data_IF_456965531807
#
_entry.id   IF_456965531807
#
_cell.length_a   1.000
_cell.length_b   1.000
_cell.length_c   1.000
_cell.angle_alpha   90.00
_cell.angle_beta   90.00
_cell.angle_gamma   90.00
#
_symmetry.space_group_name_H-M   'P 1'
#
loop_
_entity.id
_entity.type
_entity.pdbx_description
1 polymer ?
#
# COMPACT_ATOMS: atom_id res chain seq x y z
N UNK A 1 17.52 12.10 -9.43
CA UNK A 1 17.39 12.43 -7.87
C UNK A 1 18.19 11.86 -7.06
N UNK A 2 18.78 11.88 -5.92
CA UNK A 2 19.79 10.98 -5.06
C UNK A 2 19.01 9.65 -4.47
N UNK A 3 18.62 8.90 -4.32
CA UNK A 3 18.05 7.91 -4.15
C UNK A 3 18.49 6.81 -3.10
N UNK A 4 19.67 7.17 -2.99
CA UNK A 4 20.07 7.09 -1.56
C UNK A 4 19.99 6.82 -0.27
N UNK A 5 18.51 7.92 -0.12
CA UNK A 5 17.78 8.28 1.54
C UNK A 5 17.05 8.12 1.00
N UNK A 6 16.23 7.39 0.37
CA UNK A 6 14.33 7.42 0.29
C UNK A 6 14.24 6.19 1.12
N UNK A 7 13.42 6.22 2.30
CA UNK A 7 12.91 5.03 3.21
C UNK A 7 11.44 5.23 2.97
N UNK A 8 10.48 3.98 2.92
CA UNK A 8 9.15 4.10 3.02
C UNK A 8 8.71 3.40 3.80
N UNK A 9 7.04 4.14 4.23
CA UNK A 9 5.97 3.81 5.15
C UNK A 9 4.83 3.26 4.61
N UNK A 10 4.51 1.78 4.77
CA UNK A 10 3.34 1.44 3.81
C UNK A 10 2.24 1.25 4.93
N UNK A 11 1.21 1.74 5.21
CA UNK A 11 0.16 1.58 6.28
C UNK A 11 -1.06 1.06 5.35
N UNK A 12 -2.02 -0.19 5.81
CA UNK A 12 -2.59 -0.61 5.26
C UNK A 12 -3.85 -0.77 6.34
N UNK A 13 -5.20 -0.11 6.17
CA UNK A 13 -6.19 -0.09 7.02
C UNK A 13 -7.55 -1.05 6.34
N UNK A 14 -7.15 -2.39 6.96
CA UNK A 14 -8.70 -3.49 6.23
C UNK A 14 -9.65 -2.64 6.15
N UNK A 15 -10.39 -2.96 5.34
CA UNK A 15 -11.84 -2.75 5.10
C UNK A 15 -12.70 -1.41 5.50
N UNK A 16 -11.55 -0.31 5.01
CA UNK A 16 -11.80 1.27 5.03
C UNK A 16 -12.29 1.58 3.99
N UNK A 17 -13.32 1.99 4.49
CA UNK A 17 -14.88 2.65 2.96
C UNK A 17 -14.07 4.03 2.98
N UNK A 18 -13.47 4.66 1.51
CA UNK A 18 -13.29 5.64 1.53
C UNK A 18 -14.19 7.10 1.90
N UNK A 19 -15.49 6.76 1.41
CA UNK A 19 -16.98 7.73 1.69
C UNK A 19 -16.85 7.88 2.81
N UNK A 20 -16.97 7.10 3.80
CA UNK A 20 -16.79 7.51 5.16
C UNK A 20 -15.53 8.07 6.02
N UNK A 21 -14.43 7.81 5.42
CA UNK A 21 -13.09 8.32 5.81
C UNK A 21 -13.69 9.94 5.48
N UNK A 22 -13.97 10.21 4.20
CA UNK A 22 -13.89 11.71 3.88
C UNK A 22 -15.45 12.72 4.40
N UNK A 23 -16.31 11.84 4.97
CA UNK A 23 -17.19 12.71 6.09
C UNK A 23 -17.29 13.76 6.08
N UNK A 24 -15.81 13.42 7.34
CA UNK A 24 -15.55 14.40 8.51
C UNK A 24 -14.33 14.39 8.55
N UNK A 25 -13.12 15.37 8.39
CA UNK A 25 -12.12 15.24 9.35
C UNK A 25 -12.00 15.05 10.77
N UNK A 26 -13.13 14.96 11.39
CA UNK A 26 -12.88 14.25 12.68
C UNK A 26 -12.65 13.05 13.00
N UNK A 27 -13.21 11.94 12.37
CA UNK A 27 -13.04 10.63 12.18
C UNK A 27 -11.64 9.85 11.60
N UNK A 28 -10.94 10.62 11.37
CA UNK A 28 -9.65 10.48 11.05
C UNK A 28 -8.92 11.67 11.09
N UNK A 29 -8.60 12.69 11.63
CA UNK A 29 -7.39 13.85 11.52
C UNK A 29 -6.18 13.31 10.89
N UNK A 30 -5.59 12.61 11.45
CA UNK A 30 -4.34 12.83 11.08
C UNK A 30 -3.84 12.00 9.11
N UNK A 31 -4.95 11.54 8.69
CA UNK A 31 -5.30 10.58 7.56
C UNK A 31 -5.79 11.77 6.64
N UNK A 32 -6.28 12.65 7.38
CA UNK A 32 -6.88 14.16 6.50
C UNK A 32 -5.69 15.01 6.29
N UNK A 33 -5.08 15.01 7.55
CA UNK A 33 -3.80 15.91 7.45
C UNK A 33 -3.14 15.40 6.32
N UNK A 34 -2.53 14.34 6.17
CA UNK A 34 -1.91 13.81 4.77
C UNK A 34 -2.26 14.14 3.80
N UNK A 35 -3.55 13.71 3.74
CA UNK A 35 -4.03 13.84 2.71
C UNK A 35 -4.35 15.18 2.34
N UNK A 36 -4.13 16.73 2.97
CA UNK A 36 -4.08 17.72 2.35
C UNK A 36 -2.56 18.50 2.29
N UNK A 37 -1.72 17.33 3.02
CA UNK A 37 -0.17 17.52 2.29
C UNK A 37 0.20 17.03 1.58
N UNK A 38 -0.34 15.72 0.97
CA UNK A 38 -0.19 14.67 0.24
C UNK A 38 -0.53 14.91 -0.98
N UNK A 39 -0.60 13.60 -1.81
CA UNK A 39 -1.56 12.74 -2.92
C UNK A 39 -2.63 12.03 -2.57
N UNK A 40 -3.51 12.44 -3.16
CA UNK A 40 -4.67 11.30 -2.86
C UNK A 40 -5.70 10.80 -4.34
N UNK A 41 -6.28 9.51 -4.48
CA UNK A 41 -7.02 9.25 -5.31
C UNK A 41 -7.98 7.86 -4.62
N UNK A 42 -8.50 8.18 -5.85
CA UNK A 42 -9.54 6.40 -5.85
C UNK A 42 -9.58 5.96 -6.70
N UNK A 43 -10.13 4.51 -7.06
CA UNK A 43 -10.22 3.86 -8.01
C UNK A 43 -11.14 2.57 -7.52
N UNK A 44 -11.99 2.10 -8.62
CA UNK A 44 -12.57 0.27 -8.29
C UNK A 44 -11.88 -0.65 -8.53
N UNK A 45 -12.02 -1.48 -7.41
CA UNK A 45 -11.48 -2.79 -8.29
C UNK A 45 -11.63 -3.45 -9.41
N UNK A 46 -11.20 -3.95 -10.30
CA UNK A 46 -11.79 -4.50 -11.63
C UNK A 46 -12.58 -5.66 -11.38
N UNK A 47 -13.55 -5.78 -11.69
CA UNK A 47 -14.46 -6.99 -10.96
C UNK A 47 -15.37 -7.52 -12.16
N UNK A 48 -15.89 -8.85 -12.46
CA UNK A 48 -16.11 -9.87 -13.68
C UNK A 48 -14.53 -9.22 -15.09
N UNK A 49 -15.55 -9.30 -16.33
CA UNK A 49 -14.46 -8.83 -17.44
C UNK A 49 -15.09 -7.71 -17.57
N UNK A 50 -13.61 -7.23 -17.45
CA UNK A 50 -13.94 -5.79 -17.76
C UNK A 50 -14.02 -5.53 -19.51
N UNK A 51 -15.01 -4.87 -20.22
CA UNK A 51 -14.91 -4.70 -21.45
C UNK A 51 -13.52 -3.60 -21.55
N UNK A 52 -12.75 -4.23 -21.92
CA UNK A 52 -12.15 -3.81 -23.62
C UNK A 52 -11.29 -2.60 -23.45
N UNK A 53 -10.97 -2.45 -22.33
CA UNK A 53 -10.18 -0.80 -22.03
C UNK A 53 -8.83 -1.15 -20.98
N UNK A 54 -8.15 -2.12 -21.12
CA UNK A 54 -7.05 -2.00 -20.63
C UNK A 54 -5.53 -1.64 -21.44
N UNK A 55 -4.54 -1.09 -21.09
CA UNK A 55 -3.79 -0.54 -21.92
C UNK A 55 -2.83 -1.91 -22.50
N UNK A 56 -2.78 -2.79 -22.17
CA UNK A 56 -2.60 -3.93 -22.55
C UNK A 56 -3.43 -5.03 -23.40
N UNK A 57 -4.54 -4.77 -23.68
CA UNK A 57 -5.68 -5.96 -24.08
C UNK A 57 -6.68 -6.25 -22.96
N UNK A 58 -7.75 -7.16 -23.47
CA UNK A 58 -8.77 -7.40 -22.31
C UNK A 58 -8.25 -8.01 -21.27
N UNK A 59 -8.16 -6.70 -20.25
CA UNK A 59 -7.70 -7.48 -18.84
C UNK A 59 -8.89 -8.57 -18.42
N UNK A 60 -9.06 -9.93 -18.19
CA UNK A 60 -9.84 -10.77 -17.45
C UNK A 60 -9.47 -10.68 -15.95
N UNK A 61 -8.49 -9.66 -15.72
CA UNK A 61 -8.28 -9.50 -14.23
C UNK A 61 -9.56 -9.44 -13.29
N UNK A 62 -9.91 -10.46 -12.34
CA UNK A 62 -11.15 -9.76 -11.36
C UNK A 62 -10.51 -9.84 -10.03
N UNK A 63 -10.42 -9.00 -9.37
CA UNK A 63 -9.82 -7.84 -7.86
C UNK A 63 -11.05 -8.65 -6.93
N UNK A 64 -10.94 -9.80 -6.27
CA UNK A 64 -11.84 -10.08 -5.39
C UNK A 64 -11.83 -9.44 -4.13
N UNK A 65 -12.56 -8.70 -3.71
CA UNK A 65 -13.21 -7.43 -3.00
C UNK A 65 -13.10 -8.57 -0.97
N UNK A 66 -12.18 -9.50 -1.03
CA UNK A 66 -11.59 -10.03 -0.11
C UNK A 66 -10.17 -9.79 0.55
N UNK A 67 -9.71 -9.94 1.79
CA UNK A 67 -8.80 -9.62 2.52
C UNK A 67 -7.13 -10.21 1.36
N UNK A 68 -7.42 -11.69 1.51
CA UNK A 68 -6.33 -12.40 0.73
C UNK A 68 -5.99 -11.93 -0.19
N UNK A 69 -6.75 -11.95 -1.05
CA UNK A 69 -6.56 -10.98 -2.99
C UNK A 69 -6.12 -9.71 -2.64
N UNK A 70 -6.77 -9.12 -2.06
CA UNK A 70 -6.60 -7.09 -1.80
C UNK A 70 -5.19 -7.02 -1.36
N UNK A 71 -4.44 -8.12 -0.24
CA UNK A 71 -3.57 -7.62 0.09
C UNK A 71 -2.13 -8.04 -0.56
N UNK A 72 -2.84 -9.17 -1.46
CA UNK A 72 -1.59 -9.64 -2.43
C UNK A 72 -1.55 -9.18 -3.22
N UNK A 73 -2.64 -8.40 -3.70
CA UNK A 73 -2.33 -7.44 -5.12
C UNK A 73 -1.53 -6.25 -4.63
N UNK A 74 -1.65 -5.56 -3.26
CA UNK A 74 -1.05 -4.50 -2.60
C UNK A 74 0.49 -5.00 -2.47
N UNK A 75 1.12 -5.81 -1.96
CA UNK A 75 2.02 -6.40 -1.75
C UNK A 75 3.06 -6.98 -2.96
N UNK A 76 2.42 -7.72 -3.92
CA UNK A 76 2.97 -8.07 -4.77
C UNK A 76 2.98 -7.38 -6.18
N UNK A 77 2.26 -6.42 -6.12
CA UNK A 77 1.94 -5.50 -7.53
C UNK A 77 1.11 -6.11 -8.69
N UNK A 78 0.82 -6.93 -8.59
CA UNK A 78 0.29 -8.03 -9.97
C UNK A 78 -1.13 -7.65 -8.92
N UNK A 79 -2.33 -8.53 -10.35
CA UNK A 79 -3.71 -9.19 -9.61
C UNK A 79 -4.06 -10.63 -9.48
N UNK A 80 -4.99 -11.07 -9.00
CA UNK A 80 -5.68 -12.74 -8.86
C UNK A 80 -5.15 -13.37 -9.98
N UNK A 81 -5.06 -12.87 -11.11
CA UNK A 81 -4.69 -13.66 -12.49
C UNK A 81 -3.32 -13.93 -12.38
N UNK A 82 -2.20 -13.14 -11.63
CA UNK A 82 -0.72 -13.52 -11.93
C UNK A 82 -0.16 -14.06 -10.44
N UNK A 83 -0.99 -13.63 -8.83
CA UNK A 83 -0.84 -14.06 -7.93
C UNK A 83 -1.13 -14.96 -7.41
N UNK A 84 -2.39 -15.79 -7.83
CA UNK A 84 -3.11 -16.78 -7.87
C UNK A 84 -3.91 -16.75 -6.65
N UNK A 85 -4.31 -15.80 -5.93
CA UNK A 85 -5.30 -15.60 -4.81
C UNK A 85 -6.56 -15.28 -4.94
N UNK A 86 -7.14 -15.93 -5.24
CA UNK A 86 -8.90 -15.34 -4.65
C UNK A 86 -10.07 -15.35 -3.62
N UNK A 87 -8.90 -15.92 -2.90
CA UNK A 87 -9.87 -15.53 -1.00
C UNK A 87 -8.87 -15.78 -0.43
N UNK A 88 -9.45 -15.92 0.99
CA UNK A 88 -8.80 -15.96 2.03
C UNK A 88 -7.94 -17.84 2.87
N UNK A 89 -8.53 -17.97 1.90
CA UNK A 89 -7.76 -19.66 2.14
C UNK A 89 -6.04 -19.69 1.43
N UNK A 90 -6.01 -18.39 0.69
CA UNK A 90 -4.54 -18.10 -0.33
C UNK A 90 -4.09 -19.42 -0.95
N UNK A 91 -5.62 -20.06 -1.64
CA UNK A 91 -5.56 -21.18 -2.72
C UNK A 91 -5.14 -20.71 -3.96
N UNK A 92 -3.77 -21.42 -4.77
CA UNK A 92 -3.21 -21.06 -5.87
C UNK A 92 -2.14 -20.08 -5.74
N UNK A 93 -1.35 -19.36 -4.58
CA UNK A 93 -0.69 -18.38 -4.29
C UNK A 93 0.52 -18.54 -4.67
N UNK A 94 0.73 -17.89 -5.64
CA UNK A 94 2.82 -18.08 -6.42
C UNK A 94 3.17 -16.71 -6.11
N UNK A 95 4.01 -17.25 -4.71
CA UNK A 95 4.39 -15.94 -4.51
C UNK A 95 5.90 -15.99 -4.39
N UNK A 96 6.26 -17.04 -5.13
CA UNK A 96 7.32 -17.78 -5.54
C UNK A 96 7.80 -16.49 -7.01
N UNK A 97 7.11 -16.93 -7.87
CA UNK A 97 7.08 -15.78 -9.16
C UNK A 97 7.09 -14.40 -8.55
N UNK A 98 5.95 -14.22 -8.14
CA UNK A 98 5.58 -12.91 -7.43
C UNK A 98 5.21 -12.29 -5.86
N UNK A 99 6.83 -12.57 -5.52
CA UNK A 99 6.93 -12.26 -4.12
C UNK A 99 6.83 -10.43 -3.76
N UNK A 100 6.64 -10.29 -2.68
CA UNK A 100 5.84 -8.70 -2.08
C UNK A 100 7.19 -8.18 -2.26
N UNK A 101 6.87 -6.77 -2.32
CA UNK A 101 7.76 -6.13 -2.61
C UNK A 101 9.24 -5.27 -1.74
N UNK A 102 8.78 -6.13 -0.33
CA UNK A 102 9.91 -6.03 0.61
C UNK A 102 11.19 -6.90 0.62
N UNK A 103 10.69 -8.47 0.05
CA UNK A 103 11.55 -9.02 -0.24
C UNK A 103 11.79 -9.26 -1.59
N UNK A 104 11.22 -8.50 -2.91
CA UNK A 104 12.03 -8.11 -4.12
C UNK A 104 13.02 -6.42 -3.65
N UNK A 105 12.78 -5.75 -2.32
CA UNK A 105 13.60 -4.74 -2.28
C UNK A 105 15.39 -5.44 -1.78
N UNK A 106 15.04 -6.29 -0.56
CA UNK A 106 16.01 -7.10 -0.31
C UNK A 106 17.18 -7.67 -1.37
N UNK A 107 15.95 -8.49 -2.26
CA UNK A 107 16.65 -9.26 -3.08
C UNK A 107 17.61 -8.34 -4.19
N UNK A 108 17.13 -7.06 -4.90
CA UNK A 108 17.55 -6.07 -5.50
C UNK A 108 18.63 -5.56 -4.67
N UNK A 109 18.47 -5.21 -3.28
CA UNK A 109 20.01 -4.31 -2.66
C UNK A 109 19.68 -4.88 -1.04
N UNK A 110 20.43 -5.89 -0.70
CA UNK A 110 20.68 -6.83 0.18
C UNK A 110 21.02 -6.11 1.71
N UNK A 111 21.31 -4.78 1.16
CA UNK A 111 21.87 -3.71 2.50
C UNK A 111 20.25 -3.37 3.07
N UNK A 112 19.13 -3.28 2.37
CA UNK A 112 18.05 -3.14 2.62
C UNK A 112 17.35 -3.81 3.79
N UNK A 113 17.39 -3.04 4.84
CA UNK A 113 16.81 -3.44 5.84
C UNK A 113 15.00 -3.29 5.82
N UNK A 114 14.39 -4.49 5.71
CA UNK A 114 12.92 -4.14 5.34
C UNK A 114 12.32 -4.74 7.05
N UNK A 115 11.27 -4.41 7.02
CA UNK A 115 10.46 -4.77 8.32
C UNK A 115 8.74 -4.77 7.85
N UNK A 116 7.88 -5.72 8.46
CA UNK A 116 6.88 -6.08 8.58
C UNK A 116 5.73 -6.49 9.46
N UNK A 117 4.71 -6.09 9.72
CA UNK A 117 4.04 -5.78 11.65
C UNK A 117 2.74 -5.61 11.22
N UNK A 118 2.27 -7.07 11.62
CA UNK A 118 0.62 -7.10 11.09
C UNK A 118 -0.39 -7.51 12.13
N UNK A 119 -1.63 -6.88 12.02
CA UNK A 119 -2.77 -7.68 13.34
C UNK A 119 -3.44 -9.07 12.37
N UNK A 120 -3.47 -8.97 11.36
CA UNK A 120 -4.04 -10.33 10.71
C UNK A 120 -2.97 -11.36 10.54
N UNK A 121 -2.52 -12.39 10.89
CA UNK A 121 -1.38 -13.45 10.97
C UNK A 121 -1.15 -14.06 9.55
N UNK A 122 -2.56 -14.64 8.60
CA UNK A 122 -2.06 -14.68 7.33
C UNK A 122 -1.33 -14.58 6.47
N UNK A 123 -0.72 -13.09 6.40
CA UNK A 123 0.07 -12.25 5.84
C UNK A 123 1.48 -13.21 5.45
N UNK A 124 1.65 -13.37 7.15
CA UNK A 124 3.11 -14.10 7.33
C UNK A 124 2.76 -15.32 6.97
N UNK A 125 1.91 -16.30 7.89
CA UNK A 125 1.33 -17.36 7.26
C UNK A 125 1.37 -18.26 6.18
N UNK A 126 0.51 -17.39 5.50
CA UNK A 126 0.77 -17.92 4.25
C UNK A 126 1.98 -17.65 2.93
N UNK A 127 2.90 -16.75 3.32
CA UNK A 127 3.88 -15.90 2.78
C UNK A 127 3.64 -15.27 1.75
N UNK A 128 2.73 -14.68 2.21
CA UNK A 128 2.04 -13.46 0.96
C UNK A 128 3.88 -12.29 1.63
N UNK A 129 3.98 -11.96 2.97
CA UNK A 129 5.24 -11.75 3.43
C UNK A 129 6.01 -12.62 3.41
N UNK A 130 6.72 -12.31 2.47
CA UNK A 130 7.94 -13.85 2.34
C UNK A 130 9.17 -13.60 3.24
N UNK A 131 10.06 -14.80 3.36
CA UNK A 131 10.80 -15.20 4.41
C UNK A 131 12.31 -14.11 3.81
N UNK A 132 12.20 -13.28 2.90
CA UNK A 132 13.12 -12.48 2.80
C UNK A 132 13.10 -10.92 3.43
N UNK A 133 11.59 -10.71 3.92
CA UNK A 133 11.91 -9.39 4.90
C UNK A 133 12.52 -9.57 6.09
N UNK A 134 13.40 -8.56 6.39
CA UNK A 134 14.45 -8.49 7.42
C UNK A 134 13.71 -8.95 8.84
N UNK A 135 12.83 -8.36 8.82
CA UNK A 135 12.18 -8.64 10.33
C UNK A 135 10.30 -8.83 10.11
N UNK A 136 9.83 -10.18 10.79
CA UNK A 136 8.35 -10.13 10.69
C UNK A 136 7.49 -10.01 11.70
N UNK A 137 6.66 -9.68 12.36
CA UNK A 137 5.90 -9.50 13.71
C UNK A 137 4.70 -9.58 13.45
N UNK A 138 3.99 -10.60 13.39
CA UNK A 138 2.34 -10.31 13.91
C UNK A 138 1.94 -11.05 15.20
N UNK A 139 1.04 -9.57 15.19
CA UNK A 139 -0.32 -10.33 16.59
C UNK A 139 -1.58 -11.06 16.08
N UNK A 140 -1.99 -11.41 16.85
CA UNK A 140 -3.32 -12.57 16.13
C UNK A 140 -4.80 -11.39 16.57
N UNK A 141 -5.58 -10.58 15.77
CA UNK A 141 -6.48 -10.01 15.76
C UNK A 141 -8.35 -10.59 16.06
N UNK A 142 -7.60 -11.84 15.25
CA UNK A 142 -8.60 -12.54 15.94
C UNK A 142 -9.28 -13.37 17.13
N UNK A 143 -7.68 -13.79 17.84
CA UNK A 143 -7.41 -14.15 18.86
C UNK A 143 -7.43 -13.18 20.21
N UNK A 144 -6.76 -12.43 20.07
CA UNK A 144 -6.61 -11.13 21.07
C UNK A 144 -7.37 -9.28 20.85
N UNK A 145 -8.54 -9.48 20.21
CA UNK A 145 -8.90 -8.39 19.34
C UNK A 145 -8.26 -7.50 18.75
N UNK A 146 -8.77 -7.28 17.44
CA UNK A 146 -7.71 -6.07 16.49
C UNK A 146 -7.53 -5.14 17.09
N UNK A 147 -7.97 -4.07 18.16
CA UNK A 147 -8.02 -3.32 18.81
C UNK A 147 -6.57 -3.15 19.33
N UNK A 148 -6.45 -4.48 20.17
CA UNK A 148 -5.45 -4.84 20.92
C UNK A 148 -4.34 -5.41 20.02
N UNK A 149 -4.21 -5.89 19.13
CA UNK A 149 -3.35 -6.31 18.04
C UNK A 149 -3.14 -5.74 17.02
N UNK A 150 -3.84 -3.92 16.90
CA UNK A 150 -3.09 -2.96 15.95
C UNK A 150 -2.59 -2.37 17.03
N UNK A 151 -2.79 -1.81 18.20
CA UNK A 151 -1.74 -1.20 18.59
C UNK A 151 -0.85 -1.77 19.16
N UNK A 152 -0.21 -3.15 19.13
CA UNK A 152 1.04 -3.70 19.08
C UNK A 152 1.78 -3.51 17.99
N UNK A 153 0.84 -3.80 16.85
CA UNK A 153 1.70 -3.19 15.81
C UNK A 153 2.06 -2.06 15.52
N UNK A 154 1.37 -1.00 16.28
CA UNK A 154 1.96 0.39 15.83
C UNK A 154 3.03 0.41 17.16
N UNK A 155 3.08 -0.12 17.86
CA UNK A 155 4.15 0.49 19.03
C UNK A 155 5.31 -0.36 18.39
N UNK A 156 5.14 -1.33 17.90
CA UNK A 156 6.48 -2.56 17.00
C UNK A 156 6.90 -1.66 15.94
N UNK A 157 5.97 -0.73 15.52
CA UNK A 157 6.63 -0.09 13.64
C UNK A 157 6.90 1.03 14.25
N UNK A 158 6.44 2.06 15.32
CA UNK A 158 7.23 2.97 16.13
C UNK A 158 8.37 3.07 16.35
N UNK A 159 8.28 1.85 17.34
CA UNK A 159 10.03 1.53 17.91
C UNK A 159 11.21 1.35 16.77
N UNK A 160 10.94 0.54 15.86
CA UNK A 160 11.77 0.24 14.64
C UNK A 160 11.76 1.67 13.80
N UNK A 161 10.86 2.16 13.48
CA UNK A 161 11.41 3.30 12.84
C UNK A 161 12.12 4.71 13.83
N UNK A 162 11.75 4.53 15.20
CA UNK A 162 12.70 5.55 15.74
C UNK A 162 13.85 5.17 15.78
N UNK A 163 13.99 3.93 16.27
CA UNK A 163 15.78 2.98 16.83
C UNK A 163 16.32 2.18 15.73
N UNK A 164 15.54 1.51 14.84
CA UNK A 164 16.17 0.04 14.37
C UNK A 164 16.66 0.92 12.99
N UNK A 165 16.37 1.99 11.92
CA UNK A 165 16.69 2.27 11.12
C UNK A 165 16.32 1.60 9.94
N UNK A 166 15.22 0.88 9.71
CA UNK A 166 14.44 0.72 8.37
C UNK A 166 14.46 0.97 7.22
N UNK A 167 14.97 0.95 6.02
CA UNK A 167 14.20 1.50 5.13
C UNK A 167 12.89 1.24 4.18
N UNK A 168 12.30 0.14 4.77
CA UNK A 168 10.83 0.17 4.20
C UNK A 168 10.30 -0.84 5.14
N UNK A 169 9.08 -0.40 5.72
CA UNK A 169 7.96 -0.41 6.70
C UNK A 169 6.51 -1.17 5.72
N UNK A 170 6.29 -1.78 6.38
CA UNK A 170 4.76 -2.43 5.99
C UNK A 170 4.03 -2.59 7.30
N UNK A 171 2.96 -2.03 7.67
CA UNK A 171 2.09 -1.92 8.54
C UNK A 171 0.58 -2.74 7.90
N UNK A 172 0.22 -3.12 8.83
CA UNK A 172 -1.36 -4.14 8.77
C UNK A 172 -2.35 -3.34 9.50
N UNK A 173 -3.14 -2.60 9.82
CA UNK A 173 -4.45 -2.53 10.94
C UNK A 173 -5.96 -3.43 10.55
N UNK A 174 -6.50 -4.26 11.22
CA UNK A 174 -7.04 -4.96 11.33
C UNK A 174 -8.89 -4.45 11.96
N UNK A 175 -8.85 -3.70 12.29
CA UNK A 175 -9.77 -2.79 13.34
C UNK A 175 -10.99 -2.35 12.50
N UNK A 176 -10.71 -1.80 11.90
CA UNK A 176 -12.09 -1.30 11.23
C UNK A 176 -13.03 -2.23 9.97
N UNK A 177 -12.17 -3.19 9.38
CA UNK A 177 -12.59 -4.68 8.58
C UNK A 177 -13.43 -5.64 9.98
N UNK A 178 -13.37 -6.00 10.99
CA UNK A 178 -13.26 -6.32 11.94
C UNK A 178 -14.98 -5.42 12.93
N UNK A 179 -14.84 -4.17 13.05
CA UNK A 179 -15.87 -3.58 13.17
C UNK A 179 -16.76 -3.40 12.08
N UNK A 180 -16.93 -3.56 11.20
CA UNK A 180 -17.86 -3.52 9.40
C UNK A 180 -18.60 -4.78 9.91
N UNK A 181 -17.12 -6.04 10.08
CA UNK A 181 -18.30 -7.08 10.20
C UNK A 181 -19.32 -7.86 11.20
N UNK A 182 -18.79 -6.80 12.70
CA UNK A 182 -19.40 -7.07 13.55
C UNK A 182 -20.96 -6.47 13.64
N UNK A 183 -21.02 -5.11 13.33
CA UNK A 183 -21.44 -4.04 13.51
C UNK A 183 -22.28 -3.30 12.42
N UNK A 184 -21.58 -3.18 10.85
CA UNK A 184 -21.87 -2.51 9.97
C UNK A 184 -20.86 -1.05 10.44
N UNK A 185 -20.60 -0.95 8.73
CA UNK A 185 -19.44 0.34 8.85
C UNK A 185 -20.31 1.66 9.02
N UNK A 186 -21.24 1.59 9.12
CA UNK A 186 -22.10 3.54 9.53
C UNK A 186 -21.90 3.34 11.62
N UNK A 187 -21.56 2.08 11.92
CA UNK A 187 -21.63 2.34 13.69
C UNK A 187 -20.40 3.07 14.03
N UNK A 188 -20.96 3.70 15.29
CA UNK A 188 -19.74 4.27 16.42
C UNK A 188 -18.46 3.08 16.55
N UNK A 189 -19.07 2.15 16.60
CA UNK A 189 -17.25 0.91 16.48
C UNK A 189 -16.87 1.23 15.54
N UNK A 190 -17.08 1.49 14.20
CA UNK A 190 -16.33 1.83 12.86
C UNK A 190 -15.82 2.87 12.74
N UNK A 191 -16.00 3.86 13.63
CA UNK A 191 -15.73 5.24 13.77
C UNK A 191 -14.72 5.17 14.41
N UNK A 192 -14.98 4.69 16.06
CA UNK A 192 -14.25 4.37 16.81
C UNK A 192 -12.72 3.73 16.42
N UNK A 193 -13.22 2.55 15.77
CA UNK A 193 -11.73 1.61 15.21
C UNK A 193 -10.81 2.72 14.33
N UNK A 194 -11.57 3.28 13.28
CA UNK A 194 -11.26 4.33 12.39
C UNK A 194 -10.40 5.40 13.01
N UNK A 195 -10.74 6.19 14.10
CA UNK A 195 -10.02 6.77 14.86
C UNK A 195 -8.92 6.38 15.81
N UNK A 196 -9.11 4.93 16.10
CA UNK A 196 -8.10 4.46 17.24
C UNK A 196 -7.18 4.46 15.85
N UNK A 197 -6.94 3.63 14.57
CA UNK A 197 -6.24 3.39 14.10
C UNK A 197 -5.50 4.66 13.47
N UNK A 198 -6.33 5.72 12.84
CA UNK A 198 -5.31 7.11 12.74
C UNK A 198 -4.50 7.62 13.56
N UNK A 199 -4.99 7.42 15.41
CA UNK A 199 -3.87 7.76 16.08
C UNK A 199 -2.61 6.79 16.21
N UNK A 200 -2.88 5.57 15.75
CA UNK A 200 -1.99 4.76 15.53
C UNK A 200 -0.76 5.16 14.14
N UNK A 201 -1.31 5.31 12.87
CA UNK A 201 -0.94 6.50 11.95
C UNK A 201 -0.30 7.35 12.39
N UNK A 202 -0.90 8.28 13.64
CA UNK A 202 -0.12 9.36 14.22
C UNK A 202 1.16 9.32 14.68
N UNK A 203 1.38 8.04 15.31
CA UNK A 203 2.29 7.95 16.65
C UNK A 203 3.48 7.42 15.13
N UNK A 204 3.37 6.70 14.05
CA UNK A 204 4.17 6.16 13.20
C UNK A 204 4.68 7.85 12.09
N UNK A 205 3.65 8.82 12.05
CA UNK A 205 4.53 10.02 11.60
C UNK A 205 5.40 10.81 12.45
N UNK A 206 4.83 11.04 13.68
CA UNK A 206 5.62 11.26 14.52
C UNK A 206 6.89 10.84 15.24
N UNK A 207 7.36 9.65 14.95
CA UNK A 207 8.65 8.72 14.66
C UNK A 207 9.54 9.01 13.52
N UNK A 208 8.85 9.27 12.62
CA UNK A 208 9.49 9.69 11.42
C UNK A 208 9.87 11.54 11.59
N UNK A 209 8.58 12.12 12.07
CA UNK A 209 9.32 13.58 12.13
C UNK A 209 10.49 13.51 13.34
N UNK A 210 10.88 12.73 14.15
CA UNK A 210 11.33 13.00 15.58
C UNK A 210 12.97 12.22 14.72
N UNK A 211 13.25 11.61 13.81
CA UNK A 211 14.22 11.23 12.77
C UNK A 211 14.99 12.82 12.51
N UNK A 212 14.22 14.00 11.88
CA UNK A 212 15.01 14.70 11.07
C UNK A 212 15.45 15.99 12.34
N UNK A 213 15.25 15.00 13.05
CA UNK A 213 16.11 16.16 14.73
C UNK A 213 17.34 15.85 14.91
N UNK A 214 17.57 14.59 14.03
CA UNK A 214 19.10 14.26 14.48
C UNK A 214 19.54 14.53 13.04
N UNK A 215 20.72 15.01 13.10
CA UNK A 215 21.66 15.70 12.24
C UNK A 215 22.56 14.69 11.14
N UNK A 216 22.27 13.14 12.07
CA UNK A 216 22.57 11.81 10.74
C UNK A 216 21.21 11.61 9.98
N UNK A 217 20.49 11.79 10.53
CA UNK A 217 19.17 11.46 9.64
C UNK A 217 18.34 12.05 8.95
N UNK A 218 18.93 13.48 8.96
CA UNK A 218 18.25 15.06 8.36
C UNK A 218 18.15 14.71 6.81
N UNK A 219 18.88 13.97 6.22
CA UNK A 219 18.50 13.94 4.57
C UNK A 219 18.09 12.57 4.19
N UNK A 220 17.14 11.74 5.46
CA UNK A 220 16.29 10.83 5.59
C UNK A 220 15.25 11.73 4.29
N UNK A 221 14.29 10.82 2.99
CA UNK A 221 13.14 10.98 2.53
C UNK A 221 12.27 9.66 2.79
N UNK A 222 11.61 10.22 3.68
CA UNK A 222 10.26 9.48 4.25
C UNK A 222 9.10 9.48 2.95
N UNK A 223 8.98 8.32 1.98
CA UNK A 223 7.37 8.73 1.59
C UNK A 223 6.53 7.35 2.44
N UNK A 224 4.95 8.07 2.82
CA UNK A 224 3.98 7.00 2.90
C UNK A 224 3.57 7.01 2.21
N UNK A 225 2.65 6.07 2.77
CA UNK A 225 1.38 5.17 1.36
C UNK A 225 0.57 4.95 2.61
N UNK A 226 -0.93 5.25 2.52
CA UNK A 226 -1.84 4.60 2.92
C UNK A 226 -3.07 4.11 2.17
N UNK A 227 -3.28 2.92 2.28
CA UNK A 227 -4.05 2.29 1.59
C UNK A 227 -5.45 0.94 2.38
N UNK A 228 -6.68 1.14 1.88
CA UNK A 228 -7.05 -0.28 2.00
C UNK A 228 -7.22 -1.15 1.17
N UNK A 229 -7.67 -2.66 1.52
CA UNK A 229 -7.79 -3.89 -0.04
C UNK A 229 -9.00 -3.71 -0.32
N UNK A 230 -10.00 -3.24 0.31
CA UNK A 230 -11.68 -3.28 -0.35
C UNK A 230 -12.82 -2.31 0.73
N UNK A 231 -13.63 -1.90 0.30
CA UNK A 231 -14.88 -1.72 1.50
C UNK A 231 -15.30 -2.63 1.81
N UNK A 232 -16.88 -2.61 2.32
CA UNK A 232 -17.65 -2.79 2.89
C UNK A 232 -19.57 -2.60 2.24
N UNK A 233 -20.02 -3.33 2.28
CA UNK A 233 -21.68 -3.09 2.18
C UNK A 233 -22.12 -2.68 3.50
N UNK A 234 -23.05 -1.56 3.26
CA UNK A 234 -23.78 -0.63 4.51
C UNK A 234 -24.29 -1.75 5.61
N UNK A 235 -24.51 -2.89 5.10
CA UNK A 235 -24.82 -3.90 6.14
C UNK A 235 -23.74 -4.67 7.08
N UNK A 236 -22.68 -4.40 6.64
CA UNK A 236 -21.31 -5.09 6.65
C UNK A 236 -21.12 -6.24 5.69
N UNK A 237 -20.15 -7.06 6.00
CA UNK A 237 -19.20 -7.76 5.35
C UNK A 237 -19.20 -7.58 3.91
N UNK A 238 -17.99 -8.10 2.78
CA UNK A 238 -17.93 -7.84 1.80
C UNK A 238 -17.61 -9.16 0.79
N UNK A 239 -17.02 -8.75 -0.18
CA UNK A 239 -16.88 -10.52 -0.93
C UNK A 239 -17.39 -10.24 -2.58
N UNK A 240 -18.45 -8.95 -2.67
CA UNK A 240 -18.97 -8.34 -3.59
C UNK A 240 -18.90 -7.90 -4.61
N UNK A 241 -19.66 -7.28 -5.62
CA UNK A 241 -19.59 -6.76 -6.55
C UNK A 241 -19.74 -5.09 -6.61
N UNK A 242 -20.49 -4.06 -5.29
CA UNK A 242 -21.35 -3.04 -5.27
C UNK A 242 -19.67 -2.30 -5.46
N UNK A 243 -20.59 -0.96 -5.75
CA UNK A 243 -18.94 0.10 -5.66
C UNK A 243 -18.57 0.73 -3.90
N UNK A 244 -19.46 0.30 -3.11
CA UNK A 244 -19.07 0.70 -2.01
C UNK A 244 -17.73 -0.43 -1.39
N UNK A 245 -17.91 -2.15 -1.86
CA UNK A 245 -17.14 -3.21 -1.57
C UNK A 245 -15.87 -2.52 -2.45
N UNK A 246 -16.05 -2.34 -3.85
CA UNK A 246 -15.38 -2.03 -4.97
C UNK A 246 -14.23 -0.74 -4.97
N UNK A 247 -14.43 0.43 -4.50
CA UNK A 247 -13.99 1.52 -3.94
C UNK A 247 -12.71 1.57 -2.85
N UNK A 248 -11.82 1.82 -3.49
CA UNK A 248 -10.62 1.78 -2.89
C UNK A 248 -9.87 2.96 -2.93
N UNK A 249 -8.62 3.60 -2.31
CA UNK A 249 -8.02 4.56 -2.41
C UNK A 249 -6.62 4.63 -1.92
N UNK A 250 -5.95 5.01 -2.40
CA UNK A 250 -4.13 5.41 -1.80
C UNK A 250 -3.68 7.16 -1.71
N UNK A 251 -3.42 7.38 -0.49
CA UNK A 251 -2.55 8.45 -0.29
C UNK A 251 -1.57 8.43 -0.21
N UNK A 252 -0.79 9.41 -0.72
CA UNK A 252 0.87 8.95 -0.76
C UNK A 252 1.17 10.72 -0.71
N UNK A 253 2.49 10.57 0.84
CA UNK A 253 2.45 11.89 1.14
C UNK A 253 4.19 11.72 0.89
N UNK A 254 5.06 12.78 0.45
CA UNK A 254 6.50 12.87 0.32
C UNK A 254 7.33 14.11 0.40
N UNK A 255 8.41 14.11 0.90
CA UNK A 255 8.99 15.76 1.12
C UNK A 255 8.58 16.23 -0.61
N UNK A 256 8.49 17.35 -0.79
CA UNK A 256 8.44 18.75 -2.24
C UNK A 256 7.38 18.16 -3.15
N UNK A 257 6.21 17.12 -2.60
CA UNK A 257 4.95 16.70 -2.71
C UNK A 257 3.82 18.15 -2.65
N UNK A 258 3.41 18.58 -3.99
CA UNK A 258 2.39 19.92 -3.62
C UNK A 258 1.05 19.33 -2.95
N UNK A 259 0.49 20.04 -1.91
CA UNK A 259 -0.42 19.56 -1.05
C UNK A 259 -1.75 19.57 -1.84
N UNK A 260 -2.61 18.48 -1.30
CA UNK A 260 -3.76 18.25 -1.77
C UNK A 260 -4.01 18.09 -3.67
N UNK A 261 -2.33 16.99 -4.00
CA UNK A 261 -2.65 16.82 -5.33
C UNK A 261 -3.30 15.50 -5.39
N UNK A 262 -3.91 15.29 -6.77
CA UNK A 262 -4.95 14.40 -6.97
C UNK A 262 -4.13 13.18 -7.44
N UNK A 263 -4.06 11.93 -7.43
CA UNK A 263 -3.80 10.74 -8.14
C UNK A 263 -4.83 10.25 -8.86
N UNK A 264 -4.14 9.95 -10.49
CA UNK A 264 -4.60 9.53 -11.15
C UNK A 264 -5.18 8.21 -11.31
N UNK A 265 -6.60 7.96 -10.57
CA UNK A 265 -7.06 6.59 -10.44
C UNK A 265 -6.08 5.38 -9.80
N UNK A 266 -5.23 5.58 -8.44
CA UNK A 266 -4.17 4.66 -8.70
C UNK A 266 -5.26 3.58 -7.73
N UNK A 267 -4.06 2.28 -8.43
CA UNK A 267 -4.90 1.16 -8.00
C UNK A 267 -4.02 0.80 -6.83
N UNK A 268 -4.09 -0.43 -6.22
CA UNK A 268 -3.77 -1.44 -5.21
C UNK A 268 -2.30 -1.64 -5.40
N UNK A 269 -2.04 -2.42 -6.90
CA UNK A 269 -1.03 -3.04 -7.55
C UNK A 269 -0.10 -1.50 -7.68
N UNK A 270 -0.18 -0.49 -7.85
CA UNK A 270 0.52 0.36 -8.14
C UNK A 270 1.43 0.71 -6.84
N UNK A 271 1.28 0.25 -5.71
CA UNK A 271 1.92 0.32 -4.33
C UNK A 271 2.74 -0.25 -4.48
N UNK A 272 3.36 -1.53 -4.88
CA UNK A 272 4.44 -2.34 -4.68
C UNK A 272 5.83 -1.71 -5.80
N UNK A 273 5.50 -1.46 -7.40
CA UNK A 273 6.22 -0.30 -8.30
C UNK A 273 6.90 0.75 -7.58
N UNK A 274 5.99 1.88 -6.84
CA UNK A 274 5.88 3.06 -6.40
C UNK A 274 6.58 2.69 -4.91
N UNK A 275 7.25 1.65 -4.13
CA UNK A 275 7.74 1.82 -2.88
C UNK A 275 8.82 1.06 -3.71
N UNK A 276 9.53 0.40 -4.74
CA UNK A 276 10.29 0.33 -5.40
C UNK A 276 11.32 1.18 -5.67
N UNK A 277 10.55 2.52 -6.68
CA UNK A 277 11.17 3.34 -7.62
C UNK A 277 11.59 4.50 -6.37
N UNK A 278 10.37 4.45 -4.79
CA UNK A 278 11.46 5.50 -3.74
C UNK A 278 12.30 4.92 -2.84
N UNK A 279 12.65 3.51 -3.12
CA UNK A 279 13.58 3.11 -2.78
C UNK A 279 15.05 2.95 -3.65
N UNK A 280 15.04 3.85 -5.02
CA UNK A 280 15.61 4.01 -6.03
C UNK A 280 15.68 2.69 -6.07
N UNK A 281 15.02 1.54 -6.66
CA UNK A 281 15.29 0.15 -7.18
C UNK A 281 14.37 0.20 -8.73
N UNK A 282 15.23 0.30 -9.82
CA UNK A 282 14.20 0.04 -11.17
C UNK A 282 13.95 -0.71 -10.80
N UNK A 283 12.07 -1.13 -11.31
CA UNK A 283 11.43 -2.16 -11.69
C UNK A 283 11.92 -2.84 -13.09
N UNK A 284 12.09 -3.63 -12.74
CA UNK A 284 12.23 -5.08 -13.70
C UNK A 284 11.85 -5.16 -14.55
N UNK A 285 11.24 -4.77 -15.98
CA UNK A 285 10.34 -5.58 -16.80
C UNK A 285 10.08 -6.86 -16.65
N UNK A 286 10.74 -7.92 -16.86
CA UNK A 286 10.99 -9.55 -16.05
C UNK A 286 10.03 -9.84 -14.98
N UNK A 287 9.95 -9.23 -14.19
CA UNK A 287 9.04 -9.05 -12.49
C UNK A 287 7.97 -9.18 -13.20
N UNK A 288 7.33 -8.28 -14.25
CA UNK A 288 5.60 -8.51 -14.86
C UNK A 288 5.05 -8.08 -14.20
N UNK A 289 5.03 -7.02 -13.38
CA UNK A 289 4.31 -5.78 -12.27
C UNK A 289 3.43 -4.98 -13.32
N UNK A 290 2.08 -5.30 -12.59
CA UNK A 290 0.90 -4.62 -13.42
C UNK A 290 0.75 -3.13 -13.18
N UNK A 291 1.29 -3.00 -11.59
CA UNK A 291 1.26 -1.55 -11.13
C UNK A 291 2.21 -0.63 -12.02
N UNK A 292 1.34 0.27 -11.57
CA UNK A 292 2.71 1.43 -12.17
C UNK A 292 3.37 2.38 -10.86
N UNK A 293 3.99 3.04 -11.44
CA UNK A 293 4.99 4.14 -10.16
C UNK A 293 4.16 5.59 -9.94
N UNK A 294 3.46 5.69 -9.10
CA UNK A 294 2.29 7.07 -8.86
C UNK A 294 3.43 8.10 -8.61
N UNK A 295 2.74 9.16 -9.53
CA UNK A 295 3.42 10.67 -9.02
C UNK A 295 2.16 11.63 -9.24
N UNK A 296 2.36 12.12 -8.21
CA UNK A 296 1.46 13.39 -8.07
C UNK A 296 1.18 13.90 -9.61
N UNK A 297 -0.35 14.33 -9.67
CA UNK A 297 -0.23 15.31 -11.12
C UNK A 297 0.93 16.47 -10.92
N UNK A 298 1.44 16.72 -12.08
CA UNK A 298 2.38 17.98 -11.90
C UNK A 298 3.93 17.43 -11.75
N UNK A 299 4.09 16.40 -12.42
CA UNK A 299 5.64 15.97 -12.53
C UNK A 299 5.16 15.21 -14.11
N UNK A 300 5.58 15.83 -15.09
CA UNK A 300 5.55 15.00 -16.48
C UNK A 300 6.30 13.99 -16.35
N UNK A 301 5.81 13.49 -17.03
CA UNK A 301 6.93 12.11 -17.27
C UNK A 301 7.63 12.30 -18.45
N UNK A 302 8.54 12.77 -18.15
CA UNK A 302 9.85 12.30 -19.63
C UNK A 302 10.10 11.36 -19.84
N UNK A 303 9.21 11.01 -21.05
CA UNK A 303 9.48 9.29 -21.59
C UNK A 303 10.76 9.76 -22.32
N UNK A 304 12.18 8.90 -22.06
CA UNK A 304 13.10 8.98 -22.64
C UNK A 304 12.68 9.24 -24.08
N UNK A 305 14.00 9.92 -24.61
CA UNK A 305 13.65 10.30 -25.81
C UNK A 305 14.07 9.28 -26.85
N UNK A 306 13.22 9.32 -28.09
CA UNK A 306 14.01 7.78 -28.83
C UNK A 306 14.81 7.94 -29.33
N UNK A 307 15.97 6.88 -29.67
CA UNK A 307 16.70 6.73 -30.02
C UNK A 307 16.97 7.54 -31.55
N UNK A 308 18.03 8.89 -31.61
CA UNK A 308 18.10 9.48 -32.92
C UNK A 308 18.72 8.52 -33.67
N UNK A 309 17.97 8.50 -34.94
CA UNK A 309 19.00 7.89 -36.09
C UNK A 309 20.22 8.70 -36.61
N UNK A 310 20.71 7.78 -37.04
CA UNK A 310 22.54 8.29 -37.60
C UNK A 310 22.04 8.97 -38.99
N UNK A 311 22.47 9.73 -39.20
CA UNK A 311 22.26 10.22 -40.84
C UNK A 311 22.94 9.59 -41.83
N UNK A 312 22.05 9.59 -42.35
CA UNK A 312 22.38 8.60 -43.96
C UNK A 312 23.37 9.09 -44.46
N UNK A 313 24.61 8.47 -45.10
CA UNK A 313 25.33 9.12 -45.32
C UNK A 313 24.73 8.56 -47.08
N UNK A 314 24.84 9.83 -47.78
CA UNK A 314 24.64 9.99 -49.58
C UNK A 314 25.89 10.15 -49.95
N UNK A 315 26.33 9.01 -50.45
CA UNK A 315 27.58 8.58 -51.40
C UNK A 315 26.90 9.16 -52.78
N UNK A 316 27.83 10.25 -53.17
CA UNK A 316 28.00 10.60 -54.68
C UNK A 316 28.32 9.24 -55.48
#
# INVERSE_FOLDING_TARGET
>A
MNHDNGKVLVVGMDGLRYDLLTRSPAVAPVLHGLMAEGAHGTSLLPYGEVDGQAPDGPSTSMAYTDSGPGWSSVLTGVWPDRHGVRGNDFAGADYGRYPDFLSRAVTARRRLHTAAAVSWPELIRRGTLGPAVGRRVRYDGESDGYGTADRLVARTAERWIGQDDPDAVFVYFGATDEAAHAVGPHSLAYDRALLTQDTHLGWLLAAIASRRSDPARARERWTVLVTTDHGHLDSGGHGGDTHAEREVFVVLAEPGMPGGTRLDTPRLIDIAPTVLDRLGIPVDPAWGLQGRVLHGLGRSCHAPAPPTSPPTSERS
#
